data_IF_910805669209
#
_entry.id   IF_910805669209
#
_cell.length_a   1.000
_cell.length_b   1.000
_cell.length_c   1.000
_cell.angle_alpha   90.00
_cell.angle_beta   90.00
_cell.angle_gamma   90.00
#
_symmetry.space_group_name_H-M   'P 1'
#
loop_
_entity.id
_entity.type
_entity.pdbx_description
1 polymer ?
#
# COMPACT_ATOMS: atom_id res chain seq x y z
N UNK A 1 -46.39 -56.47 9.69
CA UNK A 1 -45.81 -55.10 9.02
C UNK A 1 -45.30 -54.15 10.20
N UNK A 2 -44.17 -53.94 11.05
CA UNK A 2 -43.73 -53.35 10.90
C UNK A 2 -42.82 -51.84 10.92
N UNK A 3 -43.38 -50.64 10.93
CA UNK A 3 -42.91 -49.49 10.29
C UNK A 3 -41.39 -49.28 10.70
N UNK A 4 -41.18 -48.57 9.62
CA UNK A 4 -39.29 -48.09 9.48
C UNK A 4 -38.73 -47.52 10.69
N UNK A 5 -37.56 -47.51 10.88
CA UNK A 5 -37.02 -46.86 11.91
C UNK A 5 -36.67 -45.32 11.59
N UNK A 6 -36.76 -44.21 12.13
CA UNK A 6 -36.94 -42.42 11.94
C UNK A 6 -35.49 -42.84 12.19
N UNK A 7 -34.88 -41.51 11.16
CA UNK A 7 -34.01 -41.34 10.71
C UNK A 7 -33.49 -40.78 11.85
N UNK A 8 -31.76 -40.65 12.41
CA UNK A 8 -31.45 -39.79 13.17
C UNK A 8 -31.18 -38.56 12.80
N UNK A 9 -31.54 -37.40 14.24
CA UNK A 9 -31.47 -36.50 13.70
C UNK A 9 -29.82 -36.00 13.63
N UNK A 10 -30.18 -34.50 13.09
CA UNK A 10 -28.83 -33.81 12.33
C UNK A 10 -27.87 -33.11 14.17
N UNK A 11 -26.94 -34.02 13.84
CA UNK A 11 -26.19 -33.62 14.48
C UNK A 11 -25.77 -31.89 14.73
N UNK A 12 -26.55 -31.35 15.84
CA UNK A 12 -26.05 -30.04 16.78
C UNK A 12 -24.41 -29.99 16.58
N UNK A 13 -23.95 -29.10 15.96
CA UNK A 13 -22.45 -28.32 16.12
C UNK A 13 -21.63 -28.87 15.49
N UNK A 14 -22.06 -28.90 14.25
CA UNK A 14 -20.35 -28.71 13.13
C UNK A 14 -20.10 -26.87 13.81
N UNK A 15 -19.14 -26.91 14.75
CA UNK A 15 -18.89 -25.24 14.84
C UNK A 15 -18.13 -25.23 13.62
N UNK A 16 -18.69 -23.85 12.80
CA UNK A 16 -17.99 -23.79 11.66
C UNK A 16 -16.86 -22.80 12.31
N UNK A 17 -15.35 -23.84 12.19
CA UNK A 17 -14.00 -23.18 12.36
C UNK A 17 -14.00 -22.06 11.47
N UNK A 18 -14.33 -21.25 12.23
CA UNK A 18 -14.05 -19.34 11.60
C UNK A 18 -12.06 -19.93 11.03
N UNK A 19 -11.56 -19.83 10.11
CA UNK A 19 -10.16 -19.57 9.85
C UNK A 19 -9.54 -18.27 10.64
N UNK A 20 -9.37 -18.37 12.00
CA UNK A 20 -8.66 -17.50 12.66
C UNK A 20 -7.15 -17.79 12.33
N UNK A 21 -6.72 -17.75 11.29
CA UNK A 21 -5.45 -17.99 10.15
C UNK A 21 -4.59 -16.68 9.19
N UNK A 22 -5.30 -16.16 9.12
CA UNK A 22 -4.20 -14.34 8.09
C UNK A 22 -3.79 -13.13 8.53
N UNK A 23 -3.34 -13.45 10.38
CA UNK A 23 -3.79 -12.41 10.71
C UNK A 23 -2.23 -11.58 11.19
N UNK A 24 -1.00 -12.81 11.35
CA UNK A 24 0.34 -11.98 11.39
C UNK A 24 1.24 -11.24 9.95
N UNK A 25 0.75 -11.68 8.86
CA UNK A 25 1.47 -10.87 8.35
C UNK A 25 0.92 -9.53 7.69
N UNK A 26 -0.56 -9.47 7.66
CA UNK A 26 -0.91 -8.04 7.24
C UNK A 26 -0.95 -7.08 8.08
N UNK A 27 -0.64 -7.00 10.09
CA UNK A 27 -0.37 -6.20 10.91
C UNK A 27 1.40 -6.02 10.59
N UNK A 28 1.78 -7.11 9.90
CA UNK A 28 3.71 -6.72 10.04
C UNK A 28 3.89 -5.74 8.58
N UNK A 29 3.11 -5.95 7.52
CA UNK A 29 2.75 -4.70 6.40
C UNK A 29 2.28 -3.47 6.94
N UNK A 30 1.81 -3.46 7.67
CA UNK A 30 0.65 -2.31 7.88
C UNK A 30 2.07 -1.49 9.26
N UNK A 31 2.43 -2.11 9.75
CA UNK A 31 3.46 -1.99 11.10
C UNK A 31 4.50 -1.32 10.15
N UNK A 32 5.12 -1.82 9.45
CA UNK A 32 6.28 -1.69 8.36
C UNK A 32 6.17 -0.62 7.81
N UNK A 33 5.23 -0.37 6.88
CA UNK A 33 4.93 1.16 6.47
C UNK A 33 4.50 2.41 7.72
N UNK A 34 4.24 2.25 8.36
CA UNK A 34 3.82 3.12 9.61
C UNK A 34 5.32 3.60 10.04
N UNK A 35 6.00 2.68 10.58
CA UNK A 35 7.54 2.28 11.01
C UNK A 35 8.47 3.19 10.06
N UNK A 36 7.96 2.95 8.51
CA UNK A 36 9.14 3.36 7.47
C UNK A 36 8.64 5.62 7.40
N UNK A 37 7.26 5.65 7.45
CA UNK A 37 6.95 6.85 7.13
C UNK A 37 7.19 7.61 8.44
N UNK A 38 7.20 6.86 9.91
CA UNK A 38 7.65 7.64 10.96
C UNK A 38 9.35 7.62 11.05
N UNK A 39 10.15 7.12 10.53
CA UNK A 39 11.73 6.96 10.21
C UNK A 39 11.71 7.91 8.79
N UNK A 40 10.69 8.36 7.98
CA UNK A 40 11.34 9.41 7.13
C UNK A 40 10.82 10.77 8.00
N UNK A 41 9.85 11.16 8.67
CA UNK A 41 9.81 12.42 9.14
C UNK A 41 10.66 12.47 10.37
N UNK A 42 11.34 11.50 11.44
CA UNK A 42 12.78 11.51 12.00
C UNK A 42 14.02 11.83 11.47
N UNK A 43 13.62 11.72 10.14
CA UNK A 43 14.97 12.38 9.09
C UNK A 43 15.19 13.99 8.55
N UNK A 44 13.64 14.06 9.15
CA UNK A 44 13.20 15.52 8.90
C UNK A 44 12.61 15.83 7.58
N UNK A 45 12.04 14.62 7.26
CA UNK A 45 10.71 15.06 6.38
C UNK A 45 9.82 15.77 6.51
N UNK A 46 9.10 16.89 6.02
CA UNK A 46 8.18 17.93 6.19
C UNK A 46 7.04 16.91 5.44
N UNK A 47 5.64 16.97 6.07
CA UNK A 47 4.41 16.33 5.22
C UNK A 47 4.90 16.12 3.52
N UNK A 48 5.33 17.71 2.97
CA UNK A 48 4.93 17.18 1.89
C UNK A 48 5.92 16.45 1.20
N UNK A 49 7.07 15.99 1.69
CA UNK A 49 8.40 15.17 1.42
C UNK A 49 8.04 13.88 1.74
N UNK A 50 6.99 13.25 2.51
CA UNK A 50 6.68 12.23 3.06
C UNK A 50 5.50 11.72 2.20
N UNK A 51 4.41 13.15 1.44
CA UNK A 51 3.47 12.71 0.51
C UNK A 51 3.74 12.20 -0.60
N UNK A 52 5.20 13.11 -1.20
CA UNK A 52 5.87 12.84 -2.29
C UNK A 52 6.11 11.33 -2.49
N UNK A 53 7.50 11.34 -1.09
CA UNK A 53 7.49 9.61 -1.13
C UNK A 53 6.58 8.71 -1.01
N UNK A 54 5.48 9.05 -0.61
CA UNK A 54 4.34 8.13 -0.72
C UNK A 54 3.78 7.64 -1.67
N UNK A 55 3.75 8.62 -2.88
CA UNK A 55 3.79 8.94 -4.02
C UNK A 55 4.17 7.98 -4.94
N UNK A 56 5.73 7.93 -4.44
CA UNK A 56 6.32 7.26 -5.68
C UNK A 56 6.45 5.56 -5.03
N UNK A 57 6.19 5.06 -3.54
CA UNK A 57 5.86 4.41 -3.32
C UNK A 57 5.06 3.58 -3.88
N UNK A 58 3.46 4.07 -4.29
CA UNK A 58 2.93 3.99 -4.76
C UNK A 58 2.80 3.63 -6.27
N UNK A 59 3.39 4.63 -6.92
CA UNK A 59 3.57 4.08 -7.89
C UNK A 59 4.31 3.03 -8.26
N UNK A 60 5.71 2.80 -7.78
CA UNK A 60 6.17 1.58 -7.66
C UNK A 60 5.45 0.52 -7.17
N UNK A 61 4.67 0.10 -6.20
CA UNK A 61 3.97 -0.73 -6.43
C UNK A 61 2.55 -0.67 -7.90
N UNK A 62 1.87 -0.07 -8.68
CA UNK A 62 1.64 -0.21 -9.41
C UNK A 62 1.90 -0.53 -10.64
N UNK A 63 3.74 -0.08 -11.02
CA UNK A 63 4.11 -0.60 -11.78
C UNK A 63 4.45 -1.98 -11.60
N UNK A 64 4.64 -2.32 -10.57
CA UNK A 64 4.95 -4.22 -9.73
C UNK A 64 3.65 -5.10 -10.03
N UNK A 65 2.53 -4.37 -10.04
CA UNK A 65 1.65 -4.94 -10.48
C UNK A 65 1.11 -5.08 -11.98
N UNK A 66 1.53 -4.39 -12.89
CA UNK A 66 1.54 -4.35 -14.19
C UNK A 66 2.19 -5.44 -14.32
N UNK A 67 3.75 -5.47 -13.95
CA UNK A 67 4.71 -6.47 -14.53
C UNK A 67 4.50 -7.69 -14.05
N UNK A 68 4.28 -8.12 -13.35
CA UNK A 68 3.49 -9.32 -12.65
C UNK A 68 2.23 -9.63 -13.23
N UNK A 69 0.97 -9.13 -13.57
CA UNK A 69 0.05 -9.58 -13.90
C UNK A 69 -0.72 -9.07 -15.08
N UNK A 70 0.03 -7.67 -15.48
CA UNK A 70 -0.67 -6.98 -17.17
C UNK A 70 -1.36 -5.95 -16.51
N UNK A 71 -2.54 -5.61 -17.46
CA UNK A 71 -3.18 -4.23 -17.67
C UNK A 71 -4.45 -4.87 -16.27
N UNK A 72 -4.78 -5.98 -16.30
CA UNK A 72 -5.74 -6.44 -15.36
C UNK A 72 -5.48 -6.39 -14.03
N UNK A 73 -3.99 -6.83 -13.46
CA UNK A 73 -3.17 -6.57 -12.44
C UNK A 73 -3.43 -5.61 -12.02
N UNK A 74 -2.68 -4.34 -12.57
CA UNK A 74 -2.31 -2.76 -12.37
C UNK A 74 -4.52 -2.16 -12.48
N UNK A 75 -5.05 -2.85 -13.64
CA UNK A 75 -6.49 -1.97 -12.69
C UNK A 75 -7.33 -2.58 -11.77
N UNK A 76 -6.52 -3.56 -11.17
CA UNK A 76 -7.38 -4.18 -9.79
C UNK A 76 -6.57 -3.56 -8.94
N UNK A 77 -5.18 -2.83 -8.64
CA UNK A 77 -4.84 -1.97 -8.03
C UNK A 77 -5.45 -0.38 -8.20
N UNK A 78 -5.73 0.06 -9.01
CA UNK A 78 -6.15 1.11 -9.36
C UNK A 78 -7.65 1.19 -8.81
N UNK A 79 -8.54 0.03 -8.79
CA UNK A 79 -9.50 0.10 -8.68
C UNK A 79 -9.63 -0.05 -6.71
N UNK A 80 -8.69 -0.41 -6.52
CA UNK A 80 -8.69 -0.79 -4.90
C UNK A 80 -8.14 0.48 -4.12
N UNK A 81 -7.44 1.12 -4.60
CA UNK A 81 -6.74 2.42 -4.43
C UNK A 81 -8.26 3.26 -4.42
N UNK A 82 -8.88 3.36 -5.45
CA UNK A 82 -9.93 4.38 -5.40
C UNK A 82 -10.91 4.32 -4.14
N UNK A 83 -11.29 3.02 -3.75
CA UNK A 83 -11.86 2.20 -3.45
C UNK A 83 -11.38 2.89 -1.66
N UNK A 84 -9.72 2.77 -1.10
CA UNK A 84 -9.41 3.12 0.08
C UNK A 84 -9.58 4.41 0.04
N UNK A 85 -9.56 5.23 -0.90
CA UNK A 85 -9.54 7.10 -0.77
C UNK A 85 -10.71 7.47 -0.29
N UNK A 86 -12.22 6.53 -1.19
CA UNK A 86 -13.53 7.10 -1.27
C UNK A 86 -13.89 6.36 0.55
N UNK A 87 -13.39 5.20 0.97
CA UNK A 87 -13.49 4.93 2.08
C UNK A 87 -12.77 5.91 3.03
N UNK A 88 -11.81 6.30 3.21
CA UNK A 88 -10.65 7.30 4.06
C UNK A 88 -12.21 8.60 4.05
N UNK A 89 -12.60 9.31 3.05
CA UNK A 89 -13.33 10.56 2.70
C UNK A 89 -14.62 10.66 3.69
N UNK A 90 -15.49 9.00 3.38
CA UNK A 90 -16.45 8.24 4.48
C UNK A 90 -16.18 8.80 5.72
N UNK A 91 -14.85 8.47 6.03
CA UNK A 91 -14.38 8.15 7.25
C UNK A 91 -14.44 9.82 8.28
N UNK A 92 -13.71 10.52 7.15
CA UNK A 92 -13.49 11.68 7.57
C UNK A 92 -14.60 12.78 8.07
N UNK A 93 -15.54 12.55 7.02
CA UNK A 93 -17.16 12.82 7.03
C UNK A 93 -17.82 12.76 8.25
N UNK A 94 -17.62 11.22 8.88
CA UNK A 94 -18.47 10.67 10.02
C UNK A 94 -17.66 11.17 11.06
N UNK A 95 -16.36 11.77 11.05
CA UNK A 95 -15.81 11.92 12.03
C UNK A 95 -16.14 13.60 12.56
N UNK A 96 -15.95 14.03 11.48
CA UNK A 96 -15.29 15.72 11.65
C UNK A 96 -16.76 16.03 11.20
N UNK A 97 -18.15 15.39 10.72
CA UNK A 97 -19.08 16.03 10.16
C UNK A 97 -19.04 17.74 8.95
N UNK A 98 -18.02 17.12 8.61
CA UNK A 98 -17.63 18.05 6.66
C UNK A 98 -16.95 17.20 5.76
N UNK A 99 -17.41 18.06 4.77
CA UNK A 99 -17.03 17.54 3.69
C UNK A 99 -15.49 17.43 3.70
N UNK A 100 -14.78 16.39 3.14
CA UNK A 100 -13.06 16.85 3.30
C UNK A 100 -12.68 17.33 2.16
N UNK A 101 -11.54 18.39 1.86
CA UNK A 101 -11.13 19.07 0.82
C UNK A 101 -10.61 18.64 0.20
N UNK A 102 -11.26 18.74 -1.45
CA UNK A 102 -10.93 17.71 -2.54
C UNK A 102 -9.14 18.60 -2.85
N UNK A 103 -8.24 17.99 -3.32
CA UNK A 103 -7.01 18.34 -3.87
C UNK A 103 -6.99 18.03 -5.29
N UNK A 104 -6.01 18.98 -6.15
CA UNK A 104 -5.69 18.83 -7.57
C UNK A 104 -4.18 18.28 -7.22
N UNK A 105 -3.30 19.36 -6.85
CA UNK A 105 -1.62 19.04 -6.81
C UNK A 105 -1.46 19.15 -5.73
N UNK A 106 -0.38 18.31 -5.51
CA UNK A 106 0.55 17.62 -4.61
C UNK A 106 1.84 18.73 -4.15
N UNK A 107 1.34 19.59 -2.72
CA UNK A 107 1.86 19.99 -2.06
C UNK A 107 3.56 19.68 -2.61
N UNK A 108 4.20 21.04 -2.57
CA UNK A 108 5.18 21.15 -3.51
C UNK A 108 6.24 19.85 -2.53
N UNK A 109 7.56 19.66 -2.78
CA UNK A 109 8.49 18.79 -2.28
C UNK A 109 9.38 19.82 -1.55
N UNK A 110 9.94 19.15 -0.19
CA UNK A 110 10.77 20.12 0.31
C UNK A 110 12.27 18.96 -0.10
N UNK A 111 13.43 19.60 0.61
CA UNK A 111 14.96 19.08 0.69
C UNK A 111 14.72 17.89 0.76
N UNK A 112 13.83 17.10 1.48
CA UNK A 112 14.09 15.53 2.02
C UNK A 112 13.20 14.71 1.11
N UNK A 113 12.40 14.90 0.37
CA UNK A 113 11.34 14.01 -0.74
C UNK A 113 12.38 12.97 -1.09
N UNK A 114 13.56 13.25 -1.91
CA UNK A 114 14.41 12.27 -2.40
C UNK A 114 14.19 11.09 -1.87
N UNK A 115 14.64 11.88 -0.28
CA UNK A 115 15.18 10.54 0.94
C UNK A 115 13.98 9.82 1.37
N UNK A 116 12.90 10.67 1.48
CA UNK A 116 11.38 10.14 2.08
C UNK A 116 10.95 9.05 1.21
N UNK A 117 11.24 9.24 -0.25
CA UNK A 117 11.01 8.55 -1.54
C UNK A 117 11.41 7.03 -1.68
N UNK A 118 13.19 7.39 -1.23
CA UNK A 118 13.77 5.69 -1.35
C UNK A 118 13.46 5.16 0.31
N UNK A 119 12.92 5.72 1.40
CA UNK A 119 12.69 5.30 2.73
C UNK A 119 11.41 3.97 2.16
N UNK A 120 10.97 4.82 1.99
CA UNK A 120 8.94 4.01 1.60
C UNK A 120 9.03 3.41 0.30
N UNK A 121 10.03 3.98 -0.50
CA UNK A 121 10.24 2.62 -1.79
C UNK A 121 11.10 1.37 -1.39
N UNK A 122 11.98 1.57 -0.62
CA UNK A 122 12.47 0.18 0.22
C UNK A 122 11.73 -0.80 0.87
N UNK A 123 10.93 -0.02 1.72
CA UNK A 123 9.75 -0.50 2.65
C UNK A 123 8.75 -1.40 1.54
N UNK A 124 8.17 -0.72 0.99
CA UNK A 124 7.84 -1.57 -0.15
C UNK A 124 7.97 -3.11 -0.90
N UNK A 125 9.37 -2.68 -1.51
CA UNK A 125 10.22 -3.81 -1.77
C UNK A 125 10.29 -4.79 -0.95
N UNK A 126 10.29 -3.86 0.45
CA UNK A 126 10.49 -5.45 1.40
C UNK A 126 9.06 -6.18 1.46
N UNK A 127 7.96 -5.29 1.61
CA UNK A 127 6.46 -5.53 1.58
C UNK A 127 6.33 -6.44 0.23
N UNK A 128 6.99 -6.13 -0.80
CA UNK A 128 6.75 -7.33 -2.12
C UNK A 128 7.21 -8.48 -1.74
N UNK A 129 8.75 -8.69 -0.67
CA UNK A 129 9.35 -9.86 -0.85
C UNK A 129 8.14 -10.72 0.18
N UNK A 130 7.82 -10.56 0.91
CA UNK A 130 6.28 -11.06 2.14
C UNK A 130 5.28 -11.38 1.50
N UNK A 131 5.18 -10.55 0.02
CA UNK A 131 4.01 -11.15 -0.81
C UNK A 131 3.67 -12.70 -0.82
N UNK A 132 5.26 -13.48 -1.24
CA UNK A 132 5.10 -14.65 -1.66
C UNK A 132 4.91 -15.46 -0.57
N UNK A 133 4.27 -14.77 0.82
CA UNK A 133 4.08 -15.68 1.91
C UNK A 133 2.10 -15.52 2.28
N UNK A 134 1.34 -14.66 1.68
CA UNK A 134 0.45 -14.34 1.37
C UNK A 134 -0.55 -14.87 0.31
N UNK A 135 -2.20 -15.15 0.41
CA UNK A 135 -2.81 -15.12 -0.71
C UNK A 135 -3.45 -14.52 -1.73
N UNK A 136 -2.90 -14.64 -2.96
CA UNK A 136 -2.54 -14.11 -3.94
C UNK A 136 -2.15 -12.69 -3.69
N UNK A 137 -2.61 -11.10 -4.08
CA UNK A 137 -2.15 -10.12 -3.78
C UNK A 137 -2.46 -9.29 -2.63
N UNK A 138 -3.40 -10.01 -1.98
CA UNK A 138 -3.86 -9.25 -0.11
C UNK A 138 -2.81 -8.46 0.36
N UNK A 139 -1.53 -9.06 0.51
CA UNK A 139 -0.75 -7.97 1.70
C UNK A 139 -0.23 -6.60 0.17
N UNK A 140 0.29 -7.03 -0.64
CA UNK A 140 0.04 -5.84 -1.34
C UNK A 140 -1.00 -4.73 -1.46
N UNK A 141 -2.56 -4.99 -1.76
CA UNK A 141 -3.60 -4.40 -1.46
C UNK A 141 -3.75 -3.97 -0.11
N UNK A 142 -3.61 -4.21 1.13
CA UNK A 142 -3.65 -3.93 2.35
C UNK A 142 -2.04 -2.94 2.22
N UNK A 143 -0.85 -3.40 1.77
CA UNK A 143 0.02 -2.39 2.01
C UNK A 143 -0.18 -0.61 0.83
N UNK A 144 -1.13 -0.74 -0.43
CA UNK A 144 -1.94 0.40 -0.80
C UNK A 144 -2.75 1.19 -0.22
N UNK A 145 -3.30 0.07 0.47
CA UNK A 145 -4.63 1.07 1.26
C UNK A 145 -3.89 1.51 2.51
N UNK A 146 -2.79 0.97 3.09
CA UNK A 146 -1.95 2.07 4.54
C UNK A 146 -1.46 2.82 4.07
N UNK A 147 -0.93 2.86 2.99
CA UNK A 147 -0.24 3.89 2.12
C UNK A 147 -0.99 5.23 1.30
N UNK A 148 -2.23 5.02 1.28
CA UNK A 148 -3.31 5.75 0.43
C UNK A 148 -4.15 6.53 1.96
N UNK A 149 -4.09 5.64 3.58
CA UNK A 149 -4.01 6.23 4.50
C UNK A 149 -3.42 7.52 4.88
N UNK A 150 -1.98 6.90 5.23
CA UNK A 150 -0.57 7.71 5.60
C UNK A 150 -0.52 9.07 4.17
N UNK A 151 -1.07 9.18 3.02
CA UNK A 151 -1.09 9.86 2.18
C UNK A 151 -1.66 11.58 2.62
N UNK A 152 -3.01 10.59 3.03
CA UNK A 152 -4.16 11.36 3.46
C UNK A 152 -3.85 12.58 4.66
N UNK A 153 -3.32 11.59 5.83
CA UNK A 153 -3.03 12.19 6.73
C UNK A 153 -1.54 13.17 6.31
N UNK A 154 -0.62 12.75 5.68
CA UNK A 154 0.36 13.94 5.12
C UNK A 154 0.09 14.79 4.63
N UNK A 155 -1.31 15.09 3.92
CA UNK A 155 -2.00 16.18 2.99
C UNK A 155 -2.69 16.91 4.14
N UNK A 156 -2.65 16.66 5.35
CA UNK A 156 -3.70 17.39 6.54
C UNK A 156 -5.11 16.72 5.99
N UNK A 157 -5.31 15.95 5.91
CA UNK A 157 -6.89 15.08 5.61
C UNK A 157 -7.39 15.81 4.65
N UNK A 158 -6.84 16.09 3.48
CA UNK A 158 -7.23 16.43 2.28
C UNK A 158 -6.95 15.73 1.18
N UNK A 159 -8.33 15.29 0.31
CA UNK A 159 -8.67 13.53 -0.33
C UNK A 159 -7.86 14.25 -1.83
N UNK A 160 -6.87 13.53 -2.37
CA UNK A 160 -6.56 13.69 -4.10
C UNK A 160 -8.27 13.31 -4.27
N UNK A 161 -8.12 14.44 -5.45
CA UNK A 161 -9.50 13.55 -6.84
C UNK A 161 -8.35 12.55 -7.21
N UNK A 162 -9.45 11.54 -8.32
CA UNK A 162 -9.08 10.28 -8.75
C UNK A 162 -8.21 10.96 -9.56
N UNK A 163 -8.59 11.66 -10.91
CA UNK A 163 -8.00 11.81 -11.88
C UNK A 163 -6.72 12.57 -11.15
N UNK A 164 -6.24 13.93 -10.33
CA UNK A 164 -5.24 13.83 -9.56
C UNK A 164 -4.20 13.00 -8.85
N UNK A 165 -4.90 11.83 -8.60
CA UNK A 165 -4.07 10.34 -8.00
C UNK A 165 -3.32 9.87 -9.09
N UNK A 166 -4.15 9.73 -10.67
CA UNK A 166 -3.68 8.93 -11.74
C UNK A 166 -2.45 9.87 -12.10
N UNK A 167 -2.49 11.38 -12.49
CA UNK A 167 -1.40 12.13 -13.05
C UNK A 167 -0.32 11.99 -12.30
N UNK A 168 -0.35 11.70 -10.83
CA UNK A 168 0.62 11.57 -9.92
C UNK A 168 1.43 9.64 -10.13
N UNK A 169 0.68 9.51 -9.75
CA UNK A 169 1.25 7.66 -10.09
C UNK A 169 1.72 7.55 -11.13
N UNK A 170 1.94 8.18 -12.34
CA UNK A 170 1.94 8.31 -13.78
C UNK A 170 3.45 8.69 -14.01
N UNK A 171 3.52 10.09 -13.24
CA UNK A 171 5.14 11.16 -13.33
C UNK A 171 6.15 9.93 -12.80
N UNK A 172 5.93 9.29 -11.81
CA UNK A 172 7.16 8.76 -10.89
C UNK A 172 7.57 7.32 -11.84
N UNK A 173 6.51 6.64 -12.64
CA UNK A 173 6.62 5.38 -13.63
C UNK A 173 8.00 5.60 -14.12
N UNK A 174 8.19 6.96 -14.80
CA UNK A 174 9.19 7.70 -15.86
C UNK A 174 10.41 7.56 -14.99
N UNK A 175 11.12 7.84 -14.00
CA UNK A 175 11.94 7.51 -13.02
C UNK A 175 12.47 6.61 -13.04
N UNK A 176 12.06 5.39 -12.70
CA UNK A 176 12.21 3.96 -12.27
C UNK A 176 12.87 3.65 -13.33
N UNK A 177 12.76 3.71 -14.62
CA UNK A 177 13.38 3.17 -15.85
C UNK A 177 14.65 3.84 -16.35
N UNK A 178 14.86 5.00 -15.94
CA UNK A 178 16.23 6.04 -16.18
C UNK A 178 16.90 6.04 -14.90
N UNK A 179 16.84 5.60 -14.25
CA UNK A 179 17.89 5.30 -13.35
C UNK A 179 19.31 3.82 -13.46
N UNK A 180 19.65 3.82 -14.53
CA UNK A 180 20.59 3.26 -15.09
C UNK A 180 21.45 3.41 -13.50
N UNK A 181 21.58 1.81 -12.91
CA UNK A 181 22.17 1.32 -12.28
C UNK A 181 23.72 1.47 -12.33
N UNK A 182 24.42 3.12 -12.54
CA UNK A 182 26.12 3.27 -12.59
C UNK A 182 26.68 2.33 -12.24
N UNK A 183 27.31 1.50 -12.79
CA UNK A 183 28.59 0.40 -12.47
C UNK A 183 28.93 -0.12 -11.16
N UNK A 184 28.17 -0.83 -10.40
CA UNK A 184 28.67 -1.07 -8.94
C UNK A 184 30.22 -1.11 -8.56
N UNK A 185 31.28 -0.56 -8.19
CA UNK A 185 32.57 -0.70 -8.17
C UNK A 185 32.54 -1.76 -7.31
N UNK A 186 33.17 -3.70 -8.66
CA UNK A 186 34.09 -4.08 -6.86
C UNK A 186 35.45 -3.29 -5.96
N UNK A 187 35.12 -3.76 -5.12
CA UNK A 187 36.23 -3.85 -4.27
C UNK A 187 37.44 -4.38 -5.32
N UNK A 188 38.66 -3.61 -5.82
CA UNK A 188 39.51 -4.56 -6.51
C UNK A 188 40.25 -5.13 -4.32
N UNK A 189 40.62 -5.57 -4.42
CA UNK A 189 41.72 -6.41 -2.90
C UNK A 189 41.27 -7.42 -2.08
N UNK A 190 41.19 -8.32 -1.80
CA UNK A 190 42.08 -9.42 -1.13
C UNK A 190 41.87 -10.83 -1.04
N UNK A 191 42.60 -11.46 -1.95
CA UNK A 191 42.63 -12.42 -1.93
C UNK A 191 44.84 -12.15 -1.43
N UNK A 192 45.27 -12.59 -0.48
CA UNK A 192 45.91 -12.75 0.19
C UNK A 192 46.28 -14.04 0.92
#
# INVERSE_FOLDING_TARGET
>A
MTPPPAPPAPAAGAAVVTPQGVQPPVKAVEALIDTMVGRAAAKGATPADVAHGIVGALAHLRTTFAAQGGYTAMRSFDDALRTFVLAQGMEIRRSTGREPTRIRRLPDPGPQAARAAAILRDAVSTGLLLNVWGPGNLLLQVAAGRLAVRLIEALGGALPTWSALEDWLAVDADHVLTADPGPVPFPAGRLQ
#
